data_IF_060534018391
#
_entry.id   IF_060534018391
#
_cell.length_a   1.000
_cell.length_b   1.000
_cell.length_c   1.000
_cell.angle_alpha   90.00
_cell.angle_beta   90.00
_cell.angle_gamma   90.00
#
_symmetry.space_group_name_H-M   'P 1'
#
loop_
_entity.id
_entity.type
_entity.pdbx_description
1 polymer ?
#
# COMPACT_ATOMS: atom_id res chain seq x y z
N UNK A 1 79.44 47.49 -17.72
CA UNK A 1 78.99 46.83 -16.36
C UNK A 1 77.56 46.21 -16.58
N UNK A 2 77.98 44.98 -16.72
CA UNK A 2 76.36 44.19 -17.06
C UNK A 2 75.16 44.86 -17.87
N UNK A 3 75.02 44.15 -18.75
CA UNK A 3 74.07 43.61 -20.28
C UNK A 3 72.97 42.90 -19.22
N UNK A 4 71.88 42.92 -19.31
CA UNK A 4 70.89 42.28 -19.07
C UNK A 4 70.16 41.07 -20.04
N UNK A 5 70.94 40.31 -20.21
CA UNK A 5 70.06 38.94 -21.23
C UNK A 5 69.00 38.67 -20.58
N UNK A 6 67.91 38.00 -21.92
CA UNK A 6 66.79 37.35 -21.62
C UNK A 6 66.40 35.69 -21.36
N UNK A 7 65.97 34.96 -20.53
CA UNK A 7 65.30 33.49 -21.30
C UNK A 7 64.12 33.83 -20.79
N UNK A 8 62.96 32.89 -22.16
CA UNK A 8 61.60 32.98 -21.38
C UNK A 8 61.73 32.04 -21.26
N UNK A 9 60.64 31.21 -20.67
CA UNK A 9 60.39 30.35 -19.82
C UNK A 9 59.11 29.95 -20.93
N UNK A 10 59.73 27.98 -21.58
CA UNK A 10 59.03 27.91 -22.16
C UNK A 10 57.75 26.36 -21.82
N UNK A 11 56.72 26.48 -22.45
CA UNK A 11 55.95 25.62 -21.90
C UNK A 11 55.93 24.33 -21.21
N UNK A 12 55.83 23.85 -20.56
CA UNK A 12 55.51 22.41 -19.99
C UNK A 12 54.75 21.73 -20.22
N UNK A 13 53.23 21.82 -21.39
CA UNK A 13 51.86 21.92 -20.93
C UNK A 13 52.21 20.37 -22.61
N UNK A 14 52.97 20.41 -23.77
CA UNK A 14 52.26 18.95 -24.39
C UNK A 14 53.10 18.15 -24.48
N UNK A 15 53.92 17.00 -23.47
CA UNK A 15 54.23 15.88 -22.81
C UNK A 15 53.27 15.17 -22.56
N UNK A 16 52.17 14.62 -22.69
CA UNK A 16 51.58 13.44 -22.91
C UNK A 16 50.69 13.35 -23.43
N UNK A 17 50.75 12.50 -24.65
CA UNK A 17 50.14 11.84 -25.60
C UNK A 17 50.69 10.72 -25.82
N UNK A 18 50.28 9.52 -26.71
CA UNK A 18 50.78 8.08 -26.78
C UNK A 18 51.67 7.21 -25.86
N UNK A 19 50.62 6.22 -26.00
CA UNK A 19 51.43 5.04 -25.40
C UNK A 19 49.83 4.38 -25.81
N UNK A 20 49.70 3.30 -26.86
CA UNK A 20 48.58 2.46 -26.87
C UNK A 20 47.51 1.54 -26.75
N UNK A 21 46.89 1.17 -27.63
CA UNK A 21 45.61 0.84 -27.95
C UNK A 21 45.20 -0.72 -26.87
N UNK A 22 44.59 -1.73 -27.79
CA UNK A 22 43.01 -1.76 -27.07
C UNK A 22 42.81 -3.15 -26.36
N UNK A 23 42.04 -3.35 -25.37
CA UNK A 23 40.63 -4.64 -26.07
C UNK A 23 39.60 -4.26 -26.26
N UNK A 24 38.89 -4.28 -27.27
CA UNK A 24 37.48 -4.34 -27.18
C UNK A 24 36.80 -5.60 -26.69
N UNK A 25 36.36 -5.43 -24.97
CA UNK A 25 35.65 -6.34 -24.22
C UNK A 25 33.92 -6.03 -24.78
N UNK A 26 33.83 -6.51 -26.23
CA UNK A 26 31.96 -6.11 -25.99
C UNK A 26 31.30 -6.92 -24.52
N UNK A 27 30.90 -5.80 -24.39
CA UNK A 27 29.89 -6.05 -22.97
C UNK A 27 28.78 -6.32 -23.54
N UNK A 28 27.86 -7.45 -23.33
CA UNK A 28 26.37 -7.70 -23.73
C UNK A 28 25.50 -6.11 -23.10
N UNK A 29 24.75 -5.15 -23.82
CA UNK A 29 24.28 -4.93 -23.32
C UNK A 29 23.04 -5.30 -22.32
N UNK A 30 23.33 -5.19 -21.12
CA UNK A 30 22.30 -5.19 -19.93
C UNK A 30 21.49 -4.68 -19.44
N UNK A 31 20.65 -5.27 -20.34
CA UNK A 31 18.85 -5.15 -20.77
C UNK A 31 18.37 -5.53 -19.16
N UNK A 32 18.64 -4.65 -18.31
CA UNK A 32 17.89 -4.83 -17.17
C UNK A 32 16.36 -4.52 -17.47
N UNK A 33 15.93 -5.49 -17.67
CA UNK A 33 14.09 -5.59 -18.05
C UNK A 33 13.82 -4.70 -16.80
N UNK A 34 13.39 -3.75 -16.90
CA UNK A 34 12.89 -2.51 -16.26
C UNK A 34 11.60 -3.00 -15.75
N UNK A 35 11.15 -3.99 -15.08
CA UNK A 35 9.93 -4.34 -14.23
C UNK A 35 9.14 -3.23 -13.82
N UNK A 36 7.91 -2.82 -14.50
CA UNK A 36 7.51 -1.76 -14.46
C UNK A 36 7.11 -1.56 -13.04
N UNK A 37 7.34 -0.20 -12.47
CA UNK A 37 7.12 0.25 -10.97
C UNK A 37 5.39 0.61 -11.39
N UNK A 38 4.70 -0.13 -10.37
CA UNK A 38 2.96 -0.28 -10.12
C UNK A 38 2.76 -1.60 -10.05
N UNK A 39 2.90 -2.42 -10.83
CA UNK A 39 2.14 -3.91 -10.58
C UNK A 39 2.57 -4.00 -8.97
N UNK A 40 1.47 -3.64 -8.06
CA UNK A 40 1.18 -4.36 -6.96
C UNK A 40 1.09 -5.81 -7.00
N UNK A 41 2.21 -6.48 -6.58
CA UNK A 41 2.02 -7.73 -6.83
C UNK A 41 1.05 -8.88 -6.93
N UNK A 42 0.46 -9.70 -7.67
CA UNK A 42 -0.97 -10.26 -7.44
C UNK A 42 -0.85 -10.87 -6.36
N UNK A 43 0.56 -11.29 -5.98
CA UNK A 43 0.75 -11.42 -4.05
C UNK A 43 -0.11 -10.59 -2.88
N UNK A 44 0.29 -9.17 -3.20
CA UNK A 44 -0.12 -7.99 -2.58
C UNK A 44 -1.52 -8.12 -2.54
N UNK A 45 -1.92 -8.24 -3.95
CA UNK A 45 -3.81 -7.77 -4.12
C UNK A 45 -4.03 -9.23 -3.18
N UNK A 46 -3.71 -10.54 -3.44
CA UNK A 46 -4.14 -11.68 -2.60
C UNK A 46 -4.26 -11.53 -1.23
N UNK A 47 -2.92 -10.84 -0.40
CA UNK A 47 -2.79 -10.96 0.55
C UNK A 47 -3.82 -9.88 1.43
N UNK A 48 -4.02 -8.69 0.73
CA UNK A 48 -4.90 -7.82 1.24
C UNK A 48 -6.98 -8.74 1.21
N UNK A 49 -6.87 -9.56 0.44
CA UNK A 49 -8.22 -9.75 0.14
C UNK A 49 -8.05 -11.26 1.14
N UNK A 50 -7.51 -11.71 1.38
CA UNK A 50 -6.93 -12.75 2.59
C UNK A 50 -7.20 -11.85 4.00
N UNK A 51 -6.36 -11.02 4.01
CA UNK A 51 -6.21 -10.43 5.29
C UNK A 51 -7.94 -9.78 5.60
N UNK A 52 -8.28 -8.82 4.76
CA UNK A 52 -10.11 -8.72 4.97
C UNK A 52 -11.16 -9.84 5.48
N UNK A 53 -11.15 -11.20 4.46
CA UNK A 53 -11.73 -12.10 5.00
C UNK A 53 -11.21 -12.73 6.11
N UNK A 54 -10.10 -12.89 6.64
CA UNK A 54 -9.94 -13.15 8.13
C UNK A 54 -10.20 -11.91 8.97
N UNK A 55 -10.05 -10.62 8.67
CA UNK A 55 -10.76 -9.45 9.51
C UNK A 55 -12.21 -9.79 9.81
N UNK A 56 -13.44 -10.05 8.56
CA UNK A 56 -14.48 -10.18 8.53
C UNK A 56 -15.02 -12.00 9.12
N UNK A 57 -13.81 -13.16 9.46
CA UNK A 57 -13.78 -14.09 10.17
C UNK A 57 -13.63 -13.54 11.57
N UNK A 58 -12.54 -12.42 11.77
CA UNK A 58 -12.49 -12.17 13.51
C UNK A 58 -13.35 -11.30 13.95
N UNK A 59 -14.47 -12.07 14.23
CA UNK A 59 -14.52 -11.85 16.10
C UNK A 59 -15.24 -12.86 16.28
N UNK A 60 -15.25 -14.63 16.66
CA UNK A 60 -16.17 -15.20 16.90
C UNK A 60 -16.69 -14.50 18.39
N UNK A 61 -18.20 -14.22 18.69
CA UNK A 61 -19.02 -14.02 19.58
C UNK A 61 -18.08 -14.87 20.47
N UNK A 62 -17.91 -14.18 21.79
CA UNK A 62 -17.47 -15.17 23.20
C UNK A 62 -18.58 -16.00 23.19
N UNK A 63 -19.64 -16.06 22.71
CA UNK A 63 -20.43 -17.51 23.03
C UNK A 63 -20.34 -18.63 22.05
N UNK A 64 -20.06 -17.86 20.41
CA UNK A 64 -19.11 -19.62 19.84
C UNK A 64 -17.96 -19.92 20.03
N UNK A 65 -17.62 -19.07 20.80
CA UNK A 65 -15.97 -19.73 21.36
C UNK A 65 -16.59 -21.14 22.85
N UNK A 66 -17.46 -20.55 23.43
CA UNK A 66 -18.17 -21.02 24.48
C UNK A 66 -18.62 -22.56 23.43
N UNK A 67 -19.65 -22.45 22.74
CA UNK A 67 -19.97 -23.27 21.82
C UNK A 67 -19.57 -24.44 21.24
N UNK A 68 -18.35 -23.57 20.56
CA UNK A 68 -17.32 -24.62 19.78
C UNK A 68 -16.27 -25.29 20.98
N UNK A 69 -16.14 -24.89 22.16
CA UNK A 69 -15.85 -25.74 23.47
C UNK A 69 -16.11 -26.64 23.90
N UNK A 70 -17.81 -26.30 24.13
CA UNK A 70 -18.62 -27.10 24.15
C UNK A 70 -19.44 -28.42 23.26
N UNK A 71 -18.90 -27.89 22.11
CA UNK A 71 -19.14 -28.91 20.95
C UNK A 71 -18.44 -29.97 21.02
N UNK A 72 -17.21 -30.40 21.36
CA UNK A 72 -16.16 -31.43 21.57
C UNK A 72 -15.80 -31.75 23.02
N UNK A 73 -15.43 -33.09 23.22
CA UNK A 73 -14.90 -32.84 24.75
C UNK A 73 -12.93 -32.91 24.58
N UNK A 74 -12.17 -32.84 23.56
CA UNK A 74 -11.32 -32.30 23.19
C UNK A 74 -10.98 -30.89 23.61
N UNK A 75 -11.91 -29.80 22.63
CA UNK A 75 -12.12 -29.22 22.66
C UNK A 75 -12.48 -27.91 23.98
N UNK A 76 -13.12 -28.89 24.72
CA UNK A 76 -13.19 -28.58 26.47
C UNK A 76 -12.38 -28.55 27.08
N UNK A 77 -11.87 -30.27 26.90
CA UNK A 77 -10.20 -30.02 27.96
C UNK A 77 -9.42 -29.23 27.72
N UNK A 78 -9.08 -29.02 26.01
CA UNK A 78 -7.96 -28.01 25.70
C UNK A 78 -8.39 -26.46 26.37
N UNK A 79 -9.51 -26.31 26.73
CA UNK A 79 -10.07 -25.09 27.24
C UNK A 79 -10.12 -24.82 28.62
N UNK A 80 -10.13 -26.15 29.19
CA UNK A 80 -9.74 -26.36 30.79
C UNK A 80 -8.42 -25.95 31.39
N UNK A 81 -7.74 -26.79 30.26
CA UNK A 81 -6.63 -26.93 30.81
C UNK A 81 -5.61 -25.61 30.78
N UNK A 82 -6.14 -24.72 29.93
CA UNK A 82 -5.40 -23.52 29.58
C UNK A 82 -5.59 -22.78 30.67
N UNK A 83 -4.18 -22.15 31.04
CA UNK A 83 -4.18 -21.34 32.01
C UNK A 83 -5.02 -20.16 32.22
N UNK A 84 -5.00 -19.03 31.12
CA UNK A 84 -5.95 -18.37 30.68
C UNK A 84 -7.33 -18.57 31.22
N UNK A 85 -7.95 -19.69 31.22
CA UNK A 85 -9.87 -20.13 31.33
C UNK A 85 -9.40 -20.35 32.47
N UNK A 86 -8.15 -20.91 33.78
CA UNK A 86 -8.93 -21.58 34.88
C UNK A 86 -9.50 -20.93 35.78
N UNK A 87 -8.82 -19.53 35.82
CA UNK A 87 -10.05 -18.86 36.78
C UNK A 87 -12.08 -18.68 36.59
N UNK A 88 -11.66 -18.65 35.12
CA UNK A 88 -13.36 -18.98 34.73
C UNK A 88 -13.62 -20.46 35.46
N UNK A 89 -12.58 -21.19 35.08
CA UNK A 89 -13.21 -22.59 35.11
C UNK A 89 -13.37 -22.82 36.78
N UNK A 90 -12.43 -22.14 37.52
CA UNK A 90 -12.76 -22.43 39.54
C UNK A 90 -14.32 -21.70 39.58
N UNK A 91 -14.34 -20.34 38.97
CA UNK A 91 -15.77 -19.75 39.28
C UNK A 91 -16.56 -20.24 39.04
N UNK A 92 -17.03 -21.03 37.67
CA UNK A 92 -17.94 -21.99 37.20
C UNK A 92 -18.41 -23.50 37.87
N UNK A 93 -17.07 -23.85 38.55
CA UNK A 93 -17.09 -25.15 39.48
C UNK A 93 -17.25 -24.67 40.44
N UNK A 94 -16.58 -23.70 40.89
CA UNK A 94 -17.87 -23.27 42.24
C UNK A 94 -18.88 -23.07 42.44
N UNK A 95 -19.33 -22.19 41.28
CA UNK A 95 -21.11 -21.96 41.32
C UNK A 95 -21.70 -23.00 41.10
N UNK A 96 -21.16 -23.63 40.29
CA UNK A 96 -22.09 -25.53 39.80
C UNK A 96 -22.35 -26.38 41.17
N UNK A 97 -21.05 -26.07 42.01
CA UNK A 97 -21.05 -26.75 43.67
C UNK A 97 -22.21 -25.89 44.54
N UNK A 98 -21.90 -25.11 44.18
CA UNK A 98 -22.99 -23.76 45.43
C UNK A 98 -24.70 -24.39 44.85
N UNK A 99 -25.26 -24.38 43.16
CA UNK A 99 -26.42 -24.75 43.07
C UNK A 99 -26.80 -25.95 42.93
N UNK A 100 -25.32 -27.21 43.52
CA UNK A 100 -25.58 -28.99 43.89
C UNK A 100 -26.55 -28.70 45.24
N UNK A 101 -25.37 -27.96 45.90
CA UNK A 101 -25.70 -27.74 47.31
C UNK A 101 -27.31 -27.21 48.10
N UNK A 102 -27.06 -26.23 47.22
CA UNK A 102 -28.80 -25.14 47.33
C UNK A 102 -29.98 -25.90 46.84
N UNK A 103 -29.84 -26.63 45.75
CA UNK A 103 -30.70 -27.26 45.10
C UNK A 103 -31.38 -28.94 45.56
N UNK A 104 -29.90 -29.46 46.19
CA UNK A 104 -30.24 -30.36 47.50
C UNK A 104 -30.64 -30.04 48.62
N UNK A 105 -30.57 -28.41 49.56
CA UNK A 105 -31.14 -28.40 50.46
C UNK A 105 -32.44 -27.92 50.41
N UNK A 106 -32.71 -27.06 49.19
CA UNK A 106 -34.59 -26.74 48.94
C UNK A 106 -35.37 -28.20 48.79
N UNK A 107 -34.79 -28.89 48.32
CA UNK A 107 -35.46 -30.22 48.01
C UNK A 107 -35.93 -30.95 49.27
N UNK A 108 -34.93 -30.74 49.92
CA UNK A 108 -34.89 -31.14 51.54
C UNK A 108 -35.55 -30.70 52.33
N UNK A 109 -35.67 -29.21 52.20
CA UNK A 109 -36.70 -28.33 52.88
C UNK A 109 -38.60 -28.27 52.59
N UNK A 110 -38.41 -28.59 50.60
CA UNK A 110 -40.16 -28.69 50.63
C UNK A 110 -40.22 -30.13 51.07
N UNK A 111 -39.81 -30.88 51.08
CA UNK A 111 -40.24 -31.92 52.03
C UNK A 111 -40.58 -32.53 53.17
N UNK A 112 -39.97 -31.51 53.77
CA UNK A 112 -40.14 -31.36 55.20
C UNK A 112 -40.92 -29.92 55.67
N UNK A 113 -41.36 -29.14 54.90
CA UNK A 113 -41.59 -27.42 55.70
C UNK A 113 -42.61 -27.41 54.73
N UNK A 114 -43.01 -27.68 53.44
CA UNK A 114 -44.75 -27.41 52.95
C UNK A 114 -44.86 -26.15 52.56
N UNK A 115 -43.35 -25.33 52.64
CA UNK A 115 -43.60 -23.99 51.98
C UNK A 115 -42.12 -23.21 51.57
N UNK A 116 -42.33 -22.50 50.61
CA UNK A 116 -41.09 -21.82 50.13
C UNK A 116 -40.62 -20.74 51.31
N UNK A 117 -39.30 -20.83 51.95
CA UNK A 117 -39.26 -19.64 52.67
C UNK A 117 -38.35 -18.69 52.15
N UNK A 118 -38.52 -17.61 52.50
CA UNK A 118 -37.77 -15.83 51.92
C UNK A 118 -35.90 -16.37 51.92
N UNK A 119 -35.79 -17.19 52.77
CA UNK A 119 -34.02 -17.62 52.38
C UNK A 119 -33.73 -18.46 51.38
N UNK A 120 -34.52 -19.28 50.99
CA UNK A 120 -33.95 -19.93 49.15
C UNK A 120 -34.60 -18.91 48.28
N UNK A 121 -34.95 -17.84 47.98
CA UNK A 121 -35.19 -16.94 46.96
C UNK A 121 -33.61 -16.45 47.00
N UNK A 122 -33.50 -15.42 48.38
CA UNK A 122 -31.89 -15.23 48.38
C UNK A 122 -30.56 -15.97 47.66
N UNK A 123 -30.53 -17.21 48.45
CA UNK A 123 -30.05 -18.25 48.03
C UNK A 123 -29.75 -17.96 45.76
N UNK A 124 -31.21 -18.17 45.60
CA UNK A 124 -31.12 -17.92 43.98
C UNK A 124 -30.56 -16.49 43.46
N UNK A 125 -30.96 -15.68 44.33
CA UNK A 125 -30.02 -14.46 43.92
C UNK A 125 -28.64 -14.40 43.66
N UNK A 126 -28.49 -15.20 45.09
CA UNK A 126 -27.00 -15.13 45.08
C UNK A 126 -26.17 -15.93 43.81
N UNK A 127 -26.97 -17.17 43.34
CA UNK A 127 -26.25 -17.71 42.49
C UNK A 127 -26.23 -17.10 41.07
N UNK A 128 -27.79 -16.69 41.22
CA UNK A 128 -27.57 -15.70 39.70
C UNK A 128 -26.13 -14.99 39.54
N UNK A 129 -25.91 -14.03 40.52
CA UNK A 129 -24.79 -13.25 40.75
C UNK A 129 -23.50 -13.80 40.53
N UNK A 130 -23.28 -15.38 41.28
CA UNK A 130 -22.23 -15.92 40.88
C UNK A 130 -22.01 -16.28 39.03
N UNK A 131 -23.05 -16.86 39.16
CA UNK A 131 -23.07 -17.13 37.56
C UNK A 131 -22.99 -16.19 36.25
N UNK A 132 -23.19 -14.71 36.73
CA UNK A 132 -23.21 -13.46 35.90
C UNK A 132 -21.98 -12.70 36.23
N UNK A 133 -21.13 -12.93 37.16
CA UNK A 133 -20.12 -13.19 37.74
C UNK A 133 -18.50 -13.93 37.03
N UNK A 134 -18.95 -15.09 36.66
CA UNK A 134 -18.50 -16.29 35.65
C UNK A 134 -18.35 -15.66 34.32
N UNK A 135 -19.26 -15.44 33.70
CA UNK A 135 -19.57 -15.32 32.64
C UNK A 135 -19.18 -13.78 32.17
N UNK A 136 -19.04 -13.14 33.37
CA UNK A 136 -18.19 -11.79 33.25
C UNK A 136 -16.79 -11.64 33.38
N UNK A 137 -16.39 -12.58 33.59
CA UNK A 137 -14.81 -13.24 34.21
C UNK A 137 -13.97 -14.04 32.65
N UNK A 138 -14.96 -14.27 31.73
CA UNK A 138 -14.74 -14.88 30.17
C UNK A 138 -14.96 -13.45 29.11
N UNK A 139 -15.54 -12.81 29.54
CA UNK A 139 -16.23 -11.77 28.73
C UNK A 139 -14.63 -10.94 28.64
N UNK A 140 -13.81 -10.64 29.68
CA UNK A 140 -12.79 -9.41 30.13
C UNK A 140 -11.39 -10.29 29.76
N UNK A 141 -11.41 -11.69 29.72
CA UNK A 141 -10.90 -12.65 29.14
C UNK A 141 -10.31 -12.36 27.39
N UNK A 142 -11.28 -12.25 26.80
CA UNK A 142 -11.66 -12.42 25.60
C UNK A 142 -11.57 -11.35 24.73
N UNK A 143 -12.14 -9.94 25.67
CA UNK A 143 -11.95 -8.99 25.06
C UNK A 143 -10.21 -8.34 25.50
N UNK A 144 -9.76 -8.75 26.35
CA UNK A 144 -8.60 -8.34 26.08
C UNK A 144 -7.64 -9.47 24.50
N UNK A 145 -7.64 -10.17 24.80
CA UNK A 145 -7.18 -11.22 23.53
C UNK A 145 -7.47 -10.74 21.94
N UNK A 146 -8.90 -9.91 22.33
CA UNK A 146 -8.84 -9.18 21.13
C UNK A 146 -8.26 -7.98 20.70
N UNK A 147 -7.97 -7.12 21.75
CA UNK A 147 -7.19 -5.76 21.85
C UNK A 147 -6.13 -6.32 21.35
N UNK A 148 -5.05 -7.79 22.26
CA UNK A 148 -3.90 -7.65 21.93
C UNK A 148 -3.32 -8.05 20.56
N UNK A 149 -4.51 -8.90 19.89
CA UNK A 149 -4.65 -9.36 18.41
C UNK A 149 -5.07 -8.09 17.10
N UNK A 150 -5.93 -6.60 17.93
CA UNK A 150 -5.89 -5.60 17.13
C UNK A 150 -4.46 -4.65 17.56
N UNK A 151 -3.99 -4.74 18.75
CA UNK A 151 -2.66 -4.13 19.10
C UNK A 151 -2.07 -4.63 17.88
N UNK A 152 -1.18 -6.15 17.99
CA UNK A 152 -0.21 -6.98 16.93
C UNK A 152 -0.88 -6.45 15.49
N UNK A 153 -2.10 -6.63 15.28
CA UNK A 153 -2.17 -6.21 13.78
C UNK A 153 -1.80 -5.12 13.48
N UNK A 154 -1.98 -3.61 14.30
CA UNK A 154 -1.88 -2.20 13.86
C UNK A 154 -0.12 -2.35 13.85
N UNK A 155 0.69 -2.85 14.91
CA UNK A 155 1.76 -2.76 14.46
C UNK A 155 2.84 -3.32 13.53
N UNK A 156 1.88 -4.59 12.83
CA UNK A 156 2.26 -5.09 11.42
C UNK A 156 1.75 -4.38 10.32
N UNK A 157 0.45 -3.58 10.49
CA UNK A 157 0.24 -2.53 9.47
C UNK A 157 1.34 -1.65 9.82
N UNK A 158 1.48 -0.86 11.00
CA UNK A 158 2.11 -0.01 10.68
C UNK A 158 3.53 0.10 10.26
N UNK A 159 4.14 -1.44 10.44
CA UNK A 159 5.50 -1.65 9.60
C UNK A 159 5.42 -1.61 8.05
N UNK A 160 4.33 -2.46 7.86
CA UNK A 160 4.18 -2.65 6.33
C UNK A 160 3.73 -1.18 5.83
N UNK A 161 3.20 -0.44 6.09
CA UNK A 161 2.87 1.16 5.96
C UNK A 161 4.31 1.86 5.86
N UNK A 162 4.75 2.04 6.74
CA UNK A 162 6.68 2.63 6.82
C UNK A 162 7.65 1.73 5.43
N UNK A 163 7.36 0.31 5.81
CA UNK A 163 8.44 -0.46 4.55
C UNK A 163 7.99 0.27 3.03
N UNK A 164 6.71 0.13 2.69
CA UNK A 164 5.86 0.86 1.65
C UNK A 164 6.39 2.69 1.30
N UNK A 165 6.34 3.38 2.29
CA UNK A 165 6.56 4.66 2.14
C UNK A 165 8.10 4.67 2.47
N UNK A 166 8.97 3.97 2.63
CA UNK A 166 10.64 3.34 2.33
C UNK A 166 10.72 3.31 0.73
N UNK A 167 10.16 2.68 0.30
CA UNK A 167 9.71 1.75 -1.35
C UNK A 167 9.68 2.82 -2.23
N UNK A 168 8.72 3.78 -1.39
CA UNK A 168 8.18 5.16 -2.34
C UNK A 168 9.20 6.24 -2.46
N UNK A 169 9.89 6.60 -1.34
CA UNK A 169 10.98 7.33 -1.18
C UNK A 169 12.14 6.92 -2.02
N UNK A 170 12.53 5.61 -1.78
CA UNK A 170 14.07 5.32 -2.87
C UNK A 170 13.19 5.54 -4.02
N UNK A 171 11.88 5.39 -5.05
CA UNK A 171 11.60 5.09 -6.24
C UNK A 171 11.90 6.55 -6.67
N UNK A 172 10.82 7.89 -5.88
CA UNK A 172 11.53 8.84 -6.45
C UNK A 172 12.42 9.68 -6.37
N UNK A 173 13.92 9.16 -5.28
CA UNK A 173 15.00 8.86 -5.78
C UNK A 173 15.49 8.65 -6.74
N UNK A 174 14.84 7.81 -6.84
CA UNK A 174 15.43 6.86 -8.45
C UNK A 174 15.07 7.47 -9.49
N UNK A 175 13.46 8.39 -9.45
CA UNK A 175 12.97 9.39 -10.42
C UNK A 175 13.59 10.18 -10.65
N UNK A 176 14.54 11.20 -9.57
CA UNK A 176 14.78 12.51 -9.33
C UNK A 176 16.10 12.13 -10.21
N UNK A 177 17.02 10.89 -10.05
CA UNK A 177 18.41 10.65 -10.09
C UNK A 177 18.32 10.98 -11.85
N UNK A 178 16.98 9.51 -12.50
CA UNK A 178 16.43 9.56 -13.75
C UNK A 178 16.59 10.74 -14.59
N UNK A 179 16.01 12.04 -13.82
CA UNK A 179 15.71 13.32 -14.46
C UNK A 179 16.86 14.00 -14.49
N UNK A 180 17.70 14.51 -13.39
CA UNK A 180 19.01 14.45 -13.82
C UNK A 180 19.98 14.07 -15.10
N UNK A 181 19.69 12.84 -15.03
CA UNK A 181 20.68 12.05 -15.91
C UNK A 181 19.90 12.40 -17.11
N UNK A 182 18.51 12.72 -17.55
CA UNK A 182 17.94 13.32 -18.47
C UNK A 182 19.04 14.71 -18.68
N UNK A 183 18.78 15.41 -18.05
CA UNK A 183 19.00 16.89 -17.74
C UNK A 183 20.98 16.91 -18.24
N UNK A 184 21.43 16.03 -17.91
CA UNK A 184 22.79 15.51 -18.54
C UNK A 184 23.23 15.27 -19.98
N UNK A 185 22.36 14.43 -20.31
CA UNK A 185 22.15 13.61 -21.54
C UNK A 185 21.94 15.06 -22.30
N UNK A 186 20.74 16.37 -21.96
CA UNK A 186 20.66 17.12 -22.93
C UNK A 186 21.75 17.92 -23.11
N UNK A 187 22.44 18.06 -22.02
CA UNK A 187 23.89 19.48 -22.39
C UNK A 187 25.03 18.23 -23.29
N UNK A 188 24.99 16.68 -23.09
CA UNK A 188 25.89 16.54 -23.96
C UNK A 188 25.46 16.43 -25.65
N UNK A 189 24.08 16.23 -25.75
CA UNK A 189 23.30 16.37 -27.07
C UNK A 189 23.55 17.69 -27.64
N UNK A 190 23.68 18.99 -26.74
CA UNK A 190 24.40 20.40 -26.85
C UNK A 190 25.39 20.41 -27.72
N UNK A 191 26.56 19.82 -27.25
CA UNK A 191 28.08 19.71 -27.46
C UNK A 191 27.97 19.07 -28.75
N UNK A 192 27.42 17.95 -28.84
CA UNK A 192 27.63 16.47 -29.82
C UNK A 192 27.24 17.33 -31.31
N UNK A 193 25.91 18.38 -31.06
CA UNK A 193 25.27 19.65 -32.39
C UNK A 193 26.42 20.44 -32.44
N UNK A 194 27.00 21.07 -31.72
CA UNK A 194 28.53 21.89 -31.92
C UNK A 194 29.31 20.81 -32.25
N UNK A 195 29.79 20.31 -32.21
CA UNK A 195 31.15 18.84 -32.90
C UNK A 195 30.63 19.07 -34.07
N UNK A 196 29.28 18.53 -34.17
CA UNK A 196 28.66 18.11 -35.48
C UNK A 196 28.58 19.00 -36.83
N UNK A 197 28.41 20.52 -36.25
CA UNK A 197 28.70 21.76 -36.86
C UNK A 197 30.27 21.91 -37.55
N UNK A 198 31.18 21.56 -36.73
CA UNK A 198 32.52 21.83 -36.96
C UNK A 198 33.12 20.24 -37.74
N UNK A 199 32.74 18.99 -37.65
CA UNK A 199 32.90 17.76 -37.71
C UNK A 199 32.58 16.94 -39.38
N UNK A 200 31.46 17.67 -39.63
CA UNK A 200 31.30 16.59 -41.06
C UNK A 200 30.99 16.06 -41.40
N UNK A 201 29.55 15.41 -41.80
CA UNK A 201 29.36 14.03 -41.92
C UNK A 201 28.87 12.65 -41.42
N UNK A 202 30.13 12.31 -40.68
CA UNK A 202 29.54 11.13 -39.99
C UNK A 202 28.67 11.41 -38.78
N UNK A 203 28.72 12.29 -38.01
CA UNK A 203 27.98 12.42 -36.77
C UNK A 203 26.17 12.29 -36.81
N UNK A 204 25.45 12.58 -38.28
CA UNK A 204 24.48 12.25 -38.44
C UNK A 204 23.78 10.81 -37.89
N UNK A 205 24.36 9.87 -38.11
CA UNK A 205 23.98 8.77 -37.72
C UNK A 205 23.74 8.22 -36.24
N UNK A 206 24.69 9.37 -35.40
CA UNK A 206 24.98 8.30 -34.17
C UNK A 206 23.45 9.96 -33.61
N UNK A 207 23.46 10.62 -34.53
CA UNK A 207 22.37 11.67 -33.89
C UNK A 207 20.62 11.07 -33.96
N UNK A 208 20.78 10.27 -35.16
CA UNK A 208 19.62 9.68 -35.52
C UNK A 208 19.12 8.88 -34.28
N UNK A 209 20.07 7.67 -33.69
CA UNK A 209 20.22 6.32 -32.90
C UNK A 209 19.90 7.02 -31.73
N UNK A 210 20.55 8.27 -31.28
CA UNK A 210 20.55 9.21 -29.36
C UNK A 210 18.78 9.40 -29.30
N UNK A 211 18.58 9.96 -30.72
CA UNK A 211 16.93 10.75 -30.66
C UNK A 211 15.98 9.70 -30.57
N UNK A 212 16.47 8.41 -31.24
CA UNK A 212 15.40 7.58 -31.08
C UNK A 212 15.41 6.77 -29.74
N UNK A 213 16.26 7.06 -28.94
CA UNK A 213 16.61 6.18 -27.71
C UNK A 213 15.75 7.09 -27.10
N UNK A 214 15.90 8.64 -27.08
CA UNK A 214 15.11 9.61 -26.29
C UNK A 214 13.63 9.13 -26.44
N UNK A 215 12.87 9.24 -27.68
CA UNK A 215 12.19 8.78 -27.92
C UNK A 215 11.16 7.58 -27.56
N UNK A 216 12.03 6.57 -27.27
CA UNK A 216 11.64 5.53 -26.44
C UNK A 216 11.61 5.64 -25.39
N UNK A 217 12.45 6.45 -24.72
CA UNK A 217 12.12 6.90 -22.53
C UNK A 217 11.11 7.86 -22.94
N UNK A 218 10.93 8.55 -23.66
CA UNK A 218 9.20 9.39 -23.64
C UNK A 218 8.60 9.08 -22.99
N UNK A 219 8.36 7.72 -24.46
CA UNK A 219 7.13 6.73 -24.73
C UNK A 219 7.02 6.02 -23.20
N UNK A 220 8.41 5.27 -22.56
CA UNK A 220 7.64 4.29 -21.20
C UNK A 220 7.62 5.69 -20.32
N UNK A 221 8.06 6.78 -20.05
CA UNK A 221 7.75 7.90 -18.91
C UNK A 221 5.98 8.25 -19.82
N UNK A 222 5.19 8.50 -20.56
CA UNK A 222 4.03 8.33 -21.19
C UNK A 222 3.44 7.10 -20.57
N UNK A 223 3.80 6.10 -21.13
CA UNK A 223 3.24 4.68 -20.41
C UNK A 223 3.13 4.32 -18.84
N UNK A 224 4.23 4.72 -17.85
CA UNK A 224 4.27 5.01 -16.37
C UNK A 224 3.15 5.69 -16.35
N UNK A 225 3.36 7.21 -16.67
CA UNK A 225 2.08 7.98 -16.25
C UNK A 225 0.28 7.66 -16.43
N UNK A 226 0.86 6.83 -17.39
CA UNK A 226 -0.89 6.18 -18.01
C UNK A 226 -1.15 5.25 -16.82
N UNK A 227 -0.55 4.10 -17.16
CA UNK A 227 -0.62 3.24 -15.57
C UNK A 227 -0.67 3.76 -14.39
N UNK A 228 -0.27 4.62 -14.31
CA UNK A 228 -0.54 5.74 -12.53
C UNK A 228 -1.93 6.38 -12.97
N UNK A 229 -2.48 6.82 -13.32
CA UNK A 229 -3.48 7.63 -13.76
C UNK A 229 -4.73 6.80 -13.42
N UNK A 230 -4.64 5.50 -14.61
CA UNK A 230 -5.34 4.42 -14.88
C UNK A 230 -5.26 3.67 -13.34
N UNK A 231 -4.08 3.54 -12.38
CA UNK A 231 -4.42 3.07 -11.25
C UNK A 231 -5.20 3.88 -9.99
N UNK A 232 -5.17 5.17 -9.91
CA UNK A 232 -5.67 5.90 -9.16
C UNK A 232 -7.20 6.10 -9.47
N UNK A 233 -7.37 5.93 -11.10
CA UNK A 233 -9.06 5.95 -11.14
C UNK A 233 -9.48 4.49 -10.89
N UNK A 234 -9.26 3.16 -10.97
CA UNK A 234 -9.42 2.29 -10.72
C UNK A 234 -9.96 1.57 -9.18
N UNK A 235 -8.90 2.39 -8.47
CA UNK A 235 -8.45 2.82 -6.53
C UNK A 235 -9.84 2.88 -6.50
N UNK A 236 -10.48 4.16 -6.94
CA UNK A 236 -11.83 5.00 -6.39
C UNK A 236 -13.39 4.30 -7.31
N UNK A 237 -13.18 3.57 -8.70
CA UNK A 237 -14.17 2.98 -8.94
C UNK A 237 -14.21 1.79 -8.04
N UNK A 238 -13.52 1.08 -7.66
CA UNK A 238 -13.70 0.28 -6.63
C UNK A 238 -14.27 0.49 -5.52
N UNK A 239 -14.10 1.33 -5.09
CA UNK A 239 -14.75 1.69 -3.74
C UNK A 239 -16.61 1.70 -3.62
N UNK A 240 -16.76 2.17 -4.87
CA UNK A 240 -18.82 2.28 -5.23
C UNK A 240 -18.90 1.16 -5.91
N UNK A 241 -18.78 0.34 -6.34
CA UNK A 241 -19.29 -1.39 -6.83
C UNK A 241 -19.39 -0.94 -8.08
N UNK A 242 -19.75 0.50 -8.92
CA UNK A 242 -20.41 1.04 -9.95
C UNK A 242 -19.71 0.60 -11.11
N UNK A 243 -20.08 0.49 -12.19
CA UNK A 243 -19.44 0.88 -13.81
C UNK A 243 -19.43 2.17 -13.98
N UNK A 244 -17.84 2.83 -14.25
CA UNK A 244 -18.00 4.23 -14.58
C UNK A 244 -17.64 5.24 -13.42
N UNK A 245 -17.09 6.39 -13.66
CA UNK A 245 -16.56 7.23 -12.38
C UNK A 245 -17.74 8.28 -12.09
N UNK A 246 -18.43 8.54 -11.51
CA UNK A 246 -19.69 9.69 -11.34
C UNK A 246 -18.74 11.19 -10.69
N UNK A 247 -19.70 12.10 -10.58
CA UNK A 247 -18.69 13.30 -10.02
C UNK A 247 -17.84 13.80 -9.04
N UNK A 248 -18.49 13.07 -8.24
CA UNK A 248 -18.04 12.62 -6.60
C UNK A 248 -16.51 12.30 -6.95
N UNK A 249 -16.67 11.20 -7.54
CA UNK A 249 -15.33 10.28 -7.60
C UNK A 249 -14.47 10.93 -7.96
N UNK A 250 -14.93 11.38 -9.14
CA UNK A 250 -14.32 12.40 -10.03
C UNK A 250 -13.20 13.70 -9.36
N UNK A 251 -13.76 14.01 -8.21
CA UNK A 251 -13.62 14.87 -7.73
C UNK A 251 -12.24 14.45 -6.47
N UNK A 252 -12.99 13.33 -6.52
CA UNK A 252 -11.98 12.22 -5.32
C UNK A 252 -10.44 11.81 -6.19
N UNK A 253 -10.28 11.54 -7.52
CA UNK A 253 -9.40 11.38 -8.41
C UNK A 253 -8.80 12.52 -8.56
N UNK A 254 -9.09 13.77 -8.77
CA UNK A 254 -8.17 15.10 -8.80
C UNK A 254 -7.58 15.46 -7.95
N UNK A 255 -8.26 14.86 -6.75
CA UNK A 255 -7.62 14.88 -5.40
C UNK A 255 -6.11 13.74 -4.77
N UNK A 256 -6.14 12.84 -5.70
CA UNK A 256 -5.33 11.29 -5.54
C UNK A 256 -4.51 11.20 -6.78
N UNK A 257 -4.71 12.39 -7.84
CA UNK A 257 -3.61 12.58 -8.72
C UNK A 257 -2.76 13.16 -8.74
N UNK A 258 -1.26 12.98 -9.15
CA UNK A 258 -0.03 13.62 -8.33
C UNK A 258 0.03 15.77 -9.25
N UNK A 259 0.55 16.12 -8.26
CA UNK A 259 0.54 17.42 -8.47
C UNK A 259 0.88 17.77 -9.81
N UNK A 260 1.81 17.39 -10.33
CA UNK A 260 1.82 17.58 -11.87
C UNK A 260 0.47 17.76 -13.03
N UNK A 261 -0.32 16.63 -12.97
CA UNK A 261 -1.33 17.00 -13.63
C UNK A 261 -2.62 17.83 -12.57
N UNK A 262 -2.27 18.08 -11.66
CA UNK A 262 -3.65 18.91 -10.82
C UNK A 262 -3.69 19.81 -11.16
N UNK A 263 -2.25 20.54 -11.15
CA UNK A 263 -2.61 21.87 -11.67
C UNK A 263 -3.30 21.88 -13.53
N UNK A 264 -3.49 21.25 -14.06
CA UNK A 264 -4.19 21.31 -15.38
C UNK A 264 -5.46 20.84 -15.33
N UNK A 265 -5.80 19.86 -13.91
CA UNK A 265 -6.83 19.71 -13.33
C UNK A 265 -7.91 20.46 -12.82
N UNK A 266 -7.36 21.50 -12.15
CA UNK A 266 -7.65 22.02 -10.97
C UNK A 266 -8.76 23.39 -11.08
N UNK A 267 -8.45 23.57 -12.82
CA UNK A 267 -8.71 25.65 -13.34
C UNK A 267 -10.71 24.89 -12.88
N UNK A 268 -11.35 24.29 -13.61
CA UNK A 268 -12.97 23.63 -13.38
C UNK A 268 -13.14 22.14 -13.60
N UNK A 269 -13.37 21.56 -12.27
CA UNK A 269 -13.62 20.28 -12.23
C UNK A 269 -14.70 20.06 -12.84
N UNK A 270 -15.56 20.63 -12.57
CA UNK A 270 -17.33 19.77 -13.02
C UNK A 270 -17.31 20.54 -14.34
N UNK A 271 -16.48 21.49 -15.06
CA UNK A 271 -16.65 22.10 -16.63
C UNK A 271 -15.98 20.45 -17.07
N UNK A 272 -14.72 20.01 -16.51
CA UNK A 272 -14.16 19.03 -17.65
C UNK A 272 -14.31 18.03 -17.00
N UNK A 273 -15.24 17.60 -15.88
CA UNK A 273 -16.10 16.23 -16.02
C UNK A 273 -17.35 16.44 -17.12
N UNK A 274 -18.03 17.56 -16.85
CA UNK A 274 -19.55 17.46 -17.68
C UNK A 274 -18.21 17.26 -19.50
N UNK A 275 -17.96 17.77 -19.89
CA UNK A 275 -16.83 17.91 -20.75
C UNK A 275 -16.22 16.22 -21.30
N UNK A 276 -16.03 15.84 -20.44
CA UNK A 276 -15.56 14.25 -20.74
C UNK A 276 -16.74 13.51 -20.27
N UNK A 277 -17.62 13.34 -19.50
CA UNK A 277 -18.59 11.94 -19.33
C UNK A 277 -20.23 12.54 -20.34
N UNK A 278 -20.11 13.62 -21.15
CA UNK A 278 -21.12 13.42 -21.96
C UNK A 278 -22.29 14.08 -21.42
N UNK A 279 -23.62 13.27 -21.84
CA UNK A 279 -25.01 13.13 -21.62
C UNK A 279 -25.19 12.96 -20.43
N UNK A 280 -24.78 11.32 -20.39
CA UNK A 280 -25.49 10.51 -19.34
C UNK A 280 -24.56 10.62 -17.71
N UNK A 281 -23.62 11.84 -17.62
CA UNK A 281 -23.07 12.04 -16.69
C UNK A 281 -22.11 10.89 -15.85
N UNK A 282 -21.56 9.57 -16.27
CA UNK A 282 -20.74 9.52 -16.03
C UNK A 282 -19.76 9.19 -16.75
N UNK A 283 -17.98 8.82 -16.35
CA UNK A 283 -17.13 8.67 -17.16
C UNK A 283 -17.20 7.36 -17.44
N UNK A 284 -17.03 6.72 -18.48
CA UNK A 284 -16.94 5.56 -19.25
C UNK A 284 -15.86 5.31 -19.22
N UNK A 285 -15.51 3.94 -19.72
CA UNK A 285 -13.97 3.51 -19.78
C UNK A 285 -13.02 4.03 -20.77
N UNK A 286 -13.79 4.30 -21.81
CA UNK A 286 -13.10 4.50 -22.84
C UNK A 286 -13.22 6.45 -23.16
N UNK A 287 -14.16 7.04 -22.49
CA UNK A 287 -14.15 8.32 -22.20
C UNK A 287 -12.78 8.61 -21.26
N UNK A 288 -12.61 7.69 -20.05
CA UNK A 288 -11.63 8.08 -19.29
C UNK A 288 -10.28 8.10 -19.90
N UNK A 289 -9.52 6.90 -20.65
CA UNK A 289 -9.03 6.89 -21.49
C UNK A 289 -8.40 7.48 -22.73
N UNK A 290 -9.41 8.18 -23.19
CA UNK A 290 -9.31 9.58 -24.00
C UNK A 290 -8.74 10.53 -23.23
N UNK A 291 -9.68 10.62 -21.97
CA UNK A 291 -9.38 11.93 -20.96
C UNK A 291 -7.71 11.83 -20.82
N UNK A 292 -7.37 10.62 -20.39
CA UNK A 292 -5.62 10.43 -19.97
C UNK A 292 -4.68 10.92 -20.87
N UNK A 293 -4.89 10.49 -22.27
CA UNK A 293 -4.57 10.72 -23.12
C UNK A 293 -4.23 11.92 -23.37
N UNK A 294 -5.21 13.11 -23.18
CA UNK A 294 -4.95 13.89 -23.32
C UNK A 294 -4.73 15.24 -22.61
N UNK A 295 -4.93 14.77 -21.50
CA UNK A 295 -3.77 15.20 -20.50
C UNK A 295 -2.09 15.06 -20.61
N UNK A 296 -1.50 13.90 -21.02
CA UNK A 296 -0.79 13.29 -21.16
C UNK A 296 0.21 14.14 -22.47
N UNK A 297 -0.32 14.18 -23.38
CA UNK A 297 -0.20 15.20 -24.17
C UNK A 297 -0.21 17.08 -23.97
N UNK A 298 -1.15 17.53 -23.30
CA UNK A 298 -1.01 18.38 -22.62
C UNK A 298 -0.44 19.10 -21.78
N UNK A 299 0.52 18.03 -21.28
CA UNK A 299 1.75 17.96 -19.91
C UNK A 299 2.95 17.91 -20.32
N UNK A 300 3.08 17.47 -22.26
CA UNK A 300 4.06 17.43 -22.67
C UNK A 300 4.30 17.67 -24.17
N UNK A 301 3.64 19.58 -24.08
CA UNK A 301 3.91 20.41 -25.49
C UNK A 301 5.11 20.24 -26.39
N UNK A 302 6.14 19.54 -25.73
CA UNK A 302 7.73 19.53 -26.55
C UNK A 302 7.28 18.17 -27.67
N UNK A 303 6.26 17.34 -27.56
CA UNK A 303 6.24 16.50 -28.43
C UNK A 303 5.57 16.81 -29.81
N UNK A 304 5.04 18.02 -29.70
CA UNK A 304 4.06 18.61 -30.95
C UNK A 304 4.57 19.56 -32.46
N UNK A 305 5.97 19.93 -31.86
CA UNK A 305 6.69 20.18 -32.97
C UNK A 305 7.62 19.42 -33.66
N UNK A 306 7.28 18.93 -34.70
CA UNK A 306 8.10 18.42 -36.08
C UNK A 306 9.17 18.99 -36.51
#
# INVERSE_FOLDING_TARGET
>A
LKAQEREPERCQACRQTAALAPPSTSCPPIVHTLQPPGAMSASQQKQLKMNEEERKKALPSPFKVLQEAMSSKTSFMLFVLNPKNMLFVIMAGLASLCTLYTTWHAGWEVVLHFGFGTRTEFCYLLQIGLWAGAISTLFQVTIQDSINKFTALNNRLEKEVGELAQEVNGLEATSEQLAEQLTAFDGIRAQMEECAKNSGVEFQELFAKTTSVFSSMTDVQKKQDYALLEKAAADIEFMDNQAGMTLQEFKRFCKTVPTKFREKLSNDIEETFKTVAGEDGIISYDEQKAFFNKILEDCNPQAGEP
#
